data_IF_910120673743
#
_entry.id   IF_910120673743
#
_cell.length_a   1.000
_cell.length_b   1.000
_cell.length_c   1.000
_cell.angle_alpha   90.00
_cell.angle_beta   90.00
_cell.angle_gamma   90.00
#
_symmetry.space_group_name_H-M   'P 1'
#
loop_
_entity.id
_entity.type
_entity.pdbx_description
1 polymer ?
#
# COMPACT_ATOMS: atom_id res chain seq x y z
N UNK A 1 -24.61 6.34 -3.27
CA UNK A 1 -24.78 5.67 -2.57
C UNK A 1 -23.07 4.87 -2.15
N UNK A 2 -22.97 4.41 -1.47
CA UNK A 2 -21.56 4.06 -0.76
C UNK A 2 -21.32 2.48 -1.32
N UNK A 3 -20.98 1.50 -1.54
CA UNK A 3 -20.71 0.60 -2.10
C UNK A 3 -21.09 -0.77 -1.24
N UNK A 4 -20.45 -0.57 0.35
CA UNK A 4 -20.99 -1.65 1.33
C UNK A 4 -22.75 -1.34 1.55
N UNK A 5 -23.50 -0.32 1.14
CA UNK A 5 -24.60 0.21 1.05
C UNK A 5 -26.13 -1.05 0.13
N UNK A 6 -24.86 -0.08 -1.52
CA UNK A 6 -25.53 -1.06 -2.22
C UNK A 6 -25.46 -2.75 -2.48
N UNK A 7 -24.22 -2.83 -1.43
CA UNK A 7 -24.06 -4.44 -1.25
C UNK A 7 -25.14 -5.22 -0.52
N UNK A 8 -25.45 -4.47 0.68
CA UNK A 8 -26.80 -5.15 1.46
C UNK A 8 -28.18 -4.95 0.86
N UNK A 9 -28.29 -4.07 0.11
CA UNK A 9 -29.67 -4.05 -0.66
C UNK A 9 -30.07 -4.76 -1.78
N UNK A 10 -28.89 -5.27 -2.04
CA UNK A 10 -28.81 -6.05 -3.10
C UNK A 10 -29.70 -7.42 -3.24
N UNK A 11 -30.56 -7.10 -3.64
CA UNK A 11 -32.03 -8.45 -3.73
C UNK A 11 -32.22 -9.10 -4.93
N UNK A 12 -31.60 -8.87 -5.92
CA UNK A 12 -31.68 -9.45 -7.35
C UNK A 12 -31.03 -10.57 -7.08
N UNK A 13 -31.62 -12.33 -8.00
CA UNK A 13 -31.45 -13.18 -8.20
C UNK A 13 -29.69 -13.68 -9.06
N UNK A 14 -29.27 -13.92 -8.61
CA UNK A 14 -27.88 -14.07 -9.41
C UNK A 14 -27.47 -15.20 -10.50
N UNK A 15 -27.82 -14.27 -11.59
CA UNK A 15 -27.71 -15.00 -13.00
C UNK A 15 -26.44 -15.20 -13.11
N UNK A 16 -25.13 -13.73 -12.64
CA UNK A 16 -24.13 -13.69 -12.98
C UNK A 16 -23.22 -14.77 -12.02
N UNK A 17 -21.77 -14.46 -12.12
CA UNK A 17 -20.76 -15.24 -11.27
C UNK A 17 -21.30 -14.19 -10.01
N UNK A 18 -20.52 -14.82 -8.64
CA UNK A 18 -20.01 -16.20 -8.45
C UNK A 18 -20.78 -17.41 -8.83
N UNK A 19 -20.04 -18.67 -9.06
CA UNK A 19 -20.69 -19.73 -9.17
C UNK A 19 -21.71 -20.39 -7.89
N UNK A 20 -21.48 -19.82 -6.77
CA UNK A 20 -21.80 -20.13 -5.50
C UNK A 20 -23.00 -19.53 -5.84
N UNK A 21 -24.22 -18.20 -6.29
CA UNK A 21 -24.96 -17.66 -6.57
C UNK A 21 -25.29 -17.29 -5.57
N UNK A 22 -24.68 -16.72 -4.00
CA UNK A 22 -25.31 -16.08 -2.95
C UNK A 22 -26.13 -16.94 -1.91
N UNK A 23 -26.23 -18.36 -2.61
CA UNK A 23 -26.73 -19.76 -1.90
C UNK A 23 -26.10 -19.34 -0.30
N UNK A 24 -26.73 -19.57 0.28
CA UNK A 24 -26.41 -19.48 2.24
C UNK A 24 -25.88 -21.17 2.23
N UNK A 25 -26.33 -21.63 1.58
CA UNK A 25 -26.48 -23.45 2.06
C UNK A 25 -25.26 -24.10 1.99
N UNK A 26 -24.26 -23.50 0.84
CA UNK A 26 -23.02 -24.01 0.70
C UNK A 26 -21.92 -23.43 2.15
N UNK A 27 -22.54 -22.48 2.74
CA UNK A 27 -21.83 -22.71 3.85
C UNK A 27 -21.12 -21.28 4.33
N UNK A 28 -20.37 -20.97 3.07
CA UNK A 28 -19.29 -19.92 2.23
C UNK A 28 -19.66 -18.38 2.97
N UNK A 29 -18.08 -18.04 3.90
CA UNK A 29 -18.59 -16.64 4.92
C UNK A 29 -18.48 -15.45 3.63
N UNK A 30 -19.06 -14.60 3.77
CA UNK A 30 -19.18 -13.70 2.78
C UNK A 30 -19.65 -13.50 1.41
N UNK A 31 -20.46 -15.03 1.23
CA UNK A 31 -20.90 -15.19 -0.19
C UNK A 31 -22.30 -14.14 -0.53
N UNK A 32 -22.90 -13.91 0.84
CA UNK A 32 -23.87 -13.01 0.19
C UNK A 32 -23.63 -11.51 -0.57
N UNK A 33 -23.20 -11.24 -0.11
CA UNK A 33 -22.30 -9.78 -0.57
C UNK A 33 -21.09 -9.92 -1.44
N UNK A 34 -20.67 -11.47 -1.98
CA UNK A 34 -19.51 -11.69 -3.06
C UNK A 34 -19.91 -11.34 -4.39
N UNK A 35 -19.67 -10.79 -5.72
CA UNK A 35 -20.02 -10.09 -6.76
C UNK A 35 -18.77 -10.20 -7.66
N UNK A 36 -19.06 -10.10 -9.07
CA UNK A 36 -18.51 -9.54 -9.81
C UNK A 36 -18.87 -8.04 -10.36
N UNK A 37 -18.40 -7.56 -11.32
CA UNK A 37 -18.78 -6.40 -12.10
C UNK A 37 -19.87 -6.14 -12.81
N UNK A 38 -20.79 -6.32 -12.06
CA UNK A 38 -22.45 -6.45 -12.38
C UNK A 38 -22.62 -5.19 -12.80
N UNK A 39 -24.00 -4.15 -13.21
CA UNK A 39 -25.09 -3.11 -13.08
C UNK A 39 -25.32 -2.61 -11.86
N UNK A 40 -24.78 -1.28 -11.77
CA UNK A 40 -24.96 -0.83 -10.61
C UNK A 40 -23.66 -0.79 -9.70
N UNK A 41 -22.57 -1.38 -10.04
CA UNK A 41 -21.28 -1.63 -8.66
C UNK A 41 -19.87 -1.65 -9.15
N UNK A 42 -20.20 -1.06 -10.32
CA UNK A 42 -18.69 -0.45 -11.20
C UNK A 42 -17.95 -1.49 -11.45
N UNK A 43 -16.34 -1.38 -12.18
CA UNK A 43 -15.58 -1.77 -12.50
C UNK A 43 -13.94 -1.65 -11.82
N UNK A 44 -13.68 -2.42 -11.02
CA UNK A 44 -12.36 -1.89 -10.77
C UNK A 44 -10.97 -1.20 -11.85
N UNK A 45 -11.45 -1.97 -12.77
CA UNK A 45 -10.39 -1.72 -13.67
C UNK A 45 -10.57 -0.65 -14.73
N UNK A 46 -11.70 -0.04 -14.50
CA UNK A 46 -12.62 1.01 -15.04
C UNK A 46 -13.92 1.63 -14.32
N UNK A 47 -12.88 2.73 -13.49
CA UNK A 47 -13.88 2.91 -12.38
C UNK A 47 -14.51 4.22 -12.37
N UNK A 48 -15.61 4.06 -12.80
CA UNK A 48 -17.20 5.07 -13.32
C UNK A 48 -17.62 6.11 -12.33
N UNK A 49 -18.06 5.39 -11.47
CA UNK A 49 -19.06 5.48 -10.06
C UNK A 49 -18.54 5.48 -8.96
N UNK A 50 -19.10 3.89 -8.12
CA UNK A 50 -19.08 3.86 -6.59
C UNK A 50 -17.31 3.89 -6.43
N UNK A 51 -17.02 3.05 -7.35
CA UNK A 51 -15.44 2.58 -7.05
C UNK A 51 -14.26 3.75 -7.43
N UNK A 52 -14.95 4.67 -8.32
CA UNK A 52 -13.90 6.07 -8.79
C UNK A 52 -14.35 7.33 -7.54
N UNK A 53 -15.73 6.73 -6.92
CA UNK A 53 -15.34 7.69 -5.51
C UNK A 53 -14.72 7.48 -4.57
N UNK A 54 -15.20 5.65 -4.13
CA UNK A 54 -13.50 5.50 -2.93
C UNK A 54 -12.31 6.00 -3.59
N UNK A 55 -12.31 6.00 -4.89
CA UNK A 55 -10.49 6.41 -5.20
C UNK A 55 -10.43 7.72 -4.99
N UNK A 56 -11.26 8.29 -5.06
CA UNK A 56 -11.23 9.95 -5.02
C UNK A 56 -11.11 10.23 -3.37
N UNK A 57 -12.07 9.61 -2.48
CA UNK A 57 -11.90 9.68 -1.68
C UNK A 57 -10.31 9.13 -0.88
N UNK A 58 -9.72 7.92 -0.99
CA UNK A 58 -8.87 7.59 -0.81
C UNK A 58 -7.61 8.58 -0.93
N UNK A 59 -7.36 9.13 -2.22
CA UNK A 59 -6.77 10.47 -2.29
C UNK A 59 -6.26 11.43 -1.90
N UNK A 60 -7.71 11.55 -1.01
CA UNK A 60 -8.09 12.92 -0.51
C UNK A 60 -7.34 12.74 0.70
N UNK A 61 -7.37 11.95 1.58
CA UNK A 61 -7.11 11.21 2.95
C UNK A 61 -5.46 11.30 2.54
N UNK A 62 -5.18 10.53 1.96
CA UNK A 62 -3.40 10.31 1.58
C UNK A 62 -3.01 11.49 1.00
N UNK A 63 -3.66 12.35 0.87
CA UNK A 63 -3.14 13.89 0.03
C UNK A 63 -2.22 13.16 -1.36
N UNK A 64 -2.89 12.66 -2.17
CA UNK A 64 -2.61 11.67 -3.10
C UNK A 64 -3.09 12.51 -4.25
N UNK A 65 -2.51 12.89 -5.50
CA UNK A 65 -2.97 13.04 -7.03
C UNK A 65 -3.98 12.30 -7.45
N UNK A 66 -3.93 10.89 -7.16
CA UNK A 66 -4.80 10.13 -7.16
C UNK A 66 -4.08 8.60 -6.47
N UNK A 67 -5.30 7.69 -6.38
CA UNK A 67 -5.27 6.78 -5.50
C UNK A 67 -5.76 5.20 -6.40
N UNK A 68 -4.85 4.18 -6.87
CA UNK A 68 -5.61 3.39 -6.95
C UNK A 68 -5.92 1.95 -5.93
N UNK A 69 -7.35 1.52 -6.20
CA UNK A 69 -6.85 -0.18 -5.20
C UNK A 69 -6.72 -0.85 -6.07
N UNK A 70 -6.29 -1.99 -4.54
CA UNK A 70 -5.46 -3.33 -5.51
C UNK A 70 -6.17 -4.06 -4.02
N UNK A 71 -6.75 -5.28 -4.53
CA UNK A 71 -6.99 -6.27 -4.13
C UNK A 71 -6.14 -7.65 -4.14
N UNK A 72 -4.98 -7.43 -5.06
CA UNK A 72 -3.68 -8.25 -5.03
C UNK A 72 -2.70 -8.01 -4.25
N UNK A 73 -2.84 -7.15 -3.13
CA UNK A 73 -1.99 -6.34 -2.35
C UNK A 73 -1.44 -5.71 -2.76
N UNK A 74 -0.44 -5.43 -1.90
CA UNK A 74 1.22 -4.14 -2.12
C UNK A 74 2.16 -5.01 -3.01
N UNK A 75 2.16 -6.40 -3.26
CA UNK A 75 2.72 -6.92 -4.53
C UNK A 75 2.54 -6.35 -5.88
N UNK A 76 1.01 -6.46 -5.56
CA UNK A 76 0.50 -6.05 -7.80
C UNK A 76 1.17 -4.14 -8.05
N UNK A 77 0.42 -3.87 -6.26
CA UNK A 77 1.03 -2.07 -6.61
C UNK A 77 2.76 -2.36 -7.02
N UNK A 78 3.64 -2.80 -6.10
CA UNK A 78 5.13 -3.22 -6.71
C UNK A 78 5.29 -3.22 -8.19
N UNK A 79 4.83 -4.20 -8.23
CA UNK A 79 5.19 -4.88 -9.76
C UNK A 79 4.60 -3.76 -10.69
N UNK A 80 3.41 -3.00 -10.49
CA UNK A 80 3.19 -2.31 -11.31
C UNK A 80 3.87 -0.65 -11.47
N UNK A 81 4.24 -0.17 -10.38
CA UNK A 81 4.96 0.65 -10.22
C UNK A 81 6.17 0.75 -10.76
N UNK A 82 7.14 -0.31 -10.22
CA UNK A 82 8.59 0.07 -11.29
C UNK A 82 8.18 -0.57 -12.91
N UNK A 83 7.37 -1.47 -13.01
CA UNK A 83 6.96 -1.74 -14.55
C UNK A 83 6.98 -0.19 -15.60
N UNK A 84 5.87 0.76 -14.61
CA UNK A 84 5.08 1.62 -15.13
C UNK A 84 6.44 2.69 -15.29
N UNK A 85 7.44 2.81 -14.64
CA UNK A 85 8.75 4.04 -14.84
C UNK A 85 9.81 3.07 -15.15
N UNK A 86 10.47 1.86 -15.25
CA UNK A 86 11.21 1.49 -16.10
C UNK A 86 11.11 0.77 -17.20
N UNK A 87 11.68 0.52 -18.12
CA UNK A 87 11.39 -0.43 -19.14
C UNK A 87 12.70 -1.75 -19.31
N UNK A 88 12.79 -2.50 -19.82
CA UNK A 88 13.89 -3.63 -19.93
C UNK A 88 14.95 -2.94 -20.43
N UNK A 89 16.19 -3.56 -19.62
CA UNK A 89 17.44 -3.01 -20.02
C UNK A 89 17.79 -1.55 -19.13
N UNK A 90 16.75 -1.04 -18.17
CA UNK A 90 16.88 0.18 -17.85
C UNK A 90 17.56 -0.06 -16.44
N UNK A 91 18.61 0.97 -15.45
CA UNK A 91 19.04 0.58 -14.16
C UNK A 91 18.23 1.44 -13.23
N UNK A 92 17.88 0.42 -12.21
CA UNK A 92 17.50 0.95 -10.90
C UNK A 92 17.91 0.56 -9.67
N UNK A 93 17.46 1.59 -8.77
CA UNK A 93 18.49 1.63 -7.52
C UNK A 93 17.25 1.47 -6.39
N UNK A 94 17.78 0.37 -5.45
CA UNK A 94 16.85 -0.51 -4.87
C UNK A 94 17.60 -0.76 -3.55
N UNK A 95 16.95 -0.21 -2.06
CA UNK A 95 17.21 -0.57 -1.05
C UNK A 95 17.67 -1.67 -1.23
N UNK A 96 18.74 -2.51 -0.42
CA UNK A 96 18.87 -3.79 -0.06
C UNK A 96 17.93 -4.58 0.84
N UNK A 97 17.85 -4.28 2.07
CA UNK A 97 16.61 -4.63 2.32
C UNK A 97 15.19 -4.43 2.14
N UNK A 98 14.81 -4.48 0.38
CA UNK A 98 13.22 -4.53 0.27
C UNK A 98 12.42 -5.43 0.47
N UNK A 99 11.09 -5.60 -0.05
CA UNK A 99 10.71 -6.56 0.17
C UNK A 99 10.58 -7.71 -0.73
N UNK A 100 10.57 -8.88 -0.96
CA UNK A 100 10.70 -9.21 -2.43
C UNK A 100 9.89 -9.41 -4.06
N UNK A 101 9.37 -8.92 -3.43
CA UNK A 101 8.35 -7.84 -5.09
C UNK A 101 9.01 -7.01 -5.33
N UNK A 102 10.06 -6.37 -5.06
CA UNK A 102 11.19 -5.50 -5.71
C UNK A 102 11.57 -6.02 -6.17
N UNK A 103 12.25 -6.90 -6.03
CA UNK A 103 13.26 -7.79 -6.65
C UNK A 103 12.77 -8.93 -8.01
N UNK A 104 11.52 -9.14 -7.63
CA UNK A 104 10.68 -10.39 -8.72
C UNK A 104 10.11 -9.11 -9.89
N UNK A 105 10.18 -7.31 -9.28
CA UNK A 105 9.68 -6.47 -10.35
C UNK A 105 10.96 -6.10 -11.14
N UNK A 106 11.71 -6.29 -10.60
CA UNK A 106 13.37 -5.92 -11.03
C UNK A 106 13.33 -7.20 -12.07
N UNK A 107 13.47 -8.52 -12.04
CA UNK A 107 13.30 -10.05 -12.78
C UNK A 107 12.43 -9.77 -13.87
N UNK A 108 11.33 -9.52 -13.72
CA UNK A 108 10.36 -9.40 -14.47
C UNK A 108 10.33 -8.72 -15.78
N UNK A 109 11.13 -7.28 -15.23
CA UNK A 109 11.19 -6.27 -16.28
C UNK A 109 12.41 -6.49 -17.05
N UNK A 110 13.78 -7.08 -16.38
CA UNK A 110 14.84 -7.66 -16.67
C UNK A 110 15.79 -6.26 -16.72
N UNK A 111 15.68 -5.80 -15.41
CA UNK A 111 16.11 -4.48 -14.98
C UNK A 111 17.81 -4.52 -14.45
N UNK A 112 18.80 -3.94 -14.66
CA UNK A 112 19.97 -3.61 -14.05
C UNK A 112 19.91 -3.23 -13.02
N UNK A 113 19.89 -3.82 -11.46
CA UNK A 113 20.17 -3.59 -10.09
C UNK A 113 21.27 -3.05 -9.46
N UNK A 114 21.08 -2.11 -9.13
CA UNK A 114 22.07 -1.27 -8.04
C UNK A 114 21.18 -1.23 -6.48
N UNK A 115 22.58 -1.55 -5.70
CA UNK A 115 21.94 -1.63 -4.17
C UNK A 115 21.85 -0.86 -3.50
N UNK A 116 21.27 0.01 -2.55
CA UNK A 116 21.86 0.89 -1.96
C UNK A 116 21.44 0.47 -0.37
N UNK A 117 22.55 0.67 0.38
CA UNK A 117 22.94 -0.50 1.71
C UNK A 117 22.23 0.24 2.48
N UNK A 118 21.17 -0.03 3.33
CA UNK A 118 20.66 0.69 4.52
C UNK A 118 21.58 0.39 5.56
N UNK A 119 21.70 1.27 6.99
CA UNK A 119 22.62 1.78 7.62
C UNK A 119 22.44 0.30 8.69
N UNK A 120 23.34 -0.57 9.39
CA UNK A 120 23.23 -1.27 10.35
C UNK A 120 23.75 -1.18 11.80
N UNK A 121 22.61 -1.43 12.41
CA UNK A 121 22.75 -1.29 14.10
C UNK A 121 23.27 -2.54 14.38
N UNK A 122 24.36 -2.79 15.09
CA UNK A 122 25.50 -3.84 15.52
C UNK A 122 24.66 -4.27 16.23
N UNK A 123 23.90 -3.28 17.34
CA UNK A 123 23.73 -3.39 19.03
C UNK A 123 22.36 -4.34 19.19
N UNK A 124 21.14 -4.12 17.94
CA UNK A 124 20.02 -5.24 17.33
C UNK A 124 20.28 -6.42 16.64
N UNK A 125 21.58 -6.01 15.64
CA UNK A 125 21.60 -6.94 14.97
C UNK A 125 20.33 -6.91 13.46
N UNK A 126 19.84 -5.49 13.30
CA UNK A 126 19.16 -4.88 12.11
C UNK A 126 19.71 -3.85 11.45
N UNK A 127 19.17 -4.28 10.36
CA UNK A 127 19.21 -2.96 8.82
C UNK A 127 18.34 -1.62 9.33
N UNK A 128 18.73 -0.57 9.01
CA UNK A 128 17.65 0.28 9.74
C UNK A 128 17.50 1.22 8.63
N UNK A 129 17.18 2.54 8.48
CA UNK A 129 17.21 3.59 7.53
C UNK A 129 18.18 3.37 6.35
N UNK A 130 17.77 4.33 4.83
CA UNK A 130 18.81 4.32 4.20
C UNK A 130 18.23 5.94 4.03
N UNK A 131 20.14 6.43 3.71
CA UNK A 131 20.20 7.88 4.26
C UNK A 131 20.10 8.53 3.10
N UNK A 132 20.27 9.98 2.64
CA UNK A 132 20.12 10.25 1.69
C UNK A 132 20.85 11.14 0.92
N UNK A 133 22.88 9.88 2.04
CA UNK A 133 24.11 10.34 1.42
C UNK A 133 24.24 9.12 0.39
N UNK A 134 23.70 8.16 1.13
CA UNK A 134 23.46 6.52 0.51
C UNK A 134 23.16 6.83 -0.96
N UNK A 135 22.06 7.65 -0.91
CA UNK A 135 21.18 7.33 -2.30
C UNK A 135 21.97 8.76 -3.71
N UNK A 136 22.73 9.76 -2.76
CA UNK A 136 23.48 10.44 -3.78
C UNK A 136 24.47 9.81 -4.31
N UNK A 137 24.71 8.95 -3.47
CA UNK A 137 26.13 7.86 -4.14
C UNK A 137 26.06 7.50 -4.79
N UNK A 138 24.69 6.16 -4.80
CA UNK A 138 24.43 5.27 -5.61
C UNK A 138 23.60 6.44 -7.04
N UNK A 139 23.23 7.06 -6.94
CA UNK A 139 22.72 8.13 -8.41
C UNK A 139 24.37 8.14 -9.15
N UNK A 140 25.37 9.32 -8.32
CA UNK A 140 26.23 9.48 -8.87
C UNK A 140 26.86 8.76 -9.65
N UNK A 141 27.22 7.49 -8.94
CA UNK A 141 28.16 6.30 -9.86
C UNK A 141 27.22 5.67 -10.60
N UNK A 142 25.73 6.14 -10.96
CA UNK A 142 24.98 5.40 -11.98
C UNK A 142 23.73 6.52 -12.71
N UNK A 143 24.28 7.10 -13.35
CA UNK A 143 23.69 8.54 -13.49
C UNK A 143 22.80 8.05 -14.69
N UNK A 144 22.54 6.90 -15.33
CA UNK A 144 21.51 6.45 -15.93
C UNK A 144 20.65 6.33 -15.26
N UNK A 145 20.52 5.79 -14.12
CA UNK A 145 18.92 5.33 -13.32
C UNK A 145 17.58 5.73 -13.45
N UNK A 146 16.58 4.94 -13.41
CA UNK A 146 15.46 5.49 -13.89
C UNK A 146 14.44 5.77 -12.43
N UNK A 147 14.87 5.34 -11.90
CA UNK A 147 14.17 4.96 -10.97
C UNK A 147 14.79 4.30 -9.13
N UNK A 148 14.32 5.17 -8.44
CA UNK A 148 14.70 4.29 -6.67
C UNK A 148 13.44 3.97 -6.39
N UNK A 149 14.19 2.84 -4.98
CA UNK A 149 12.48 2.08 -4.16
C UNK A 149 13.42 2.02 -3.25
N UNK A 150 12.43 2.41 -2.23
CA UNK A 150 12.95 2.32 -0.77
C UNK A 150 11.89 1.40 0.01
N UNK A 151 12.32 0.89 1.11
CA UNK A 151 10.81 1.05 2.05
C UNK A 151 10.98 1.45 2.94
N UNK A 152 9.58 1.96 3.67
CA UNK A 152 10.18 3.28 4.45
C UNK A 152 8.42 3.61 4.92
N UNK A 153 7.65 2.91 6.34
CA UNK A 153 9.06 2.20 7.53
C UNK A 153 9.30 0.69 6.89
N UNK A 154 10.12 0.59 7.31
CA UNK A 154 10.89 -0.98 7.22
C UNK A 154 10.12 -1.53 8.33
N UNK A 155 10.35 -3.05 8.56
CA UNK A 155 9.20 -4.10 9.10
C UNK A 155 9.36 -3.94 10.53
N UNK A 156 11.10 -2.88 10.92
CA UNK A 156 11.17 -2.77 12.71
C UNK A 156 10.94 -1.39 12.97
N UNK A 157 10.54 -0.45 11.74
CA UNK A 157 9.68 0.58 11.80
C UNK A 157 10.08 1.71 11.60
N UNK A 158 11.45 1.45 10.71
CA UNK A 158 12.56 2.30 10.66
C UNK A 158 12.26 3.39 9.62
N UNK A 159 12.23 4.55 9.67
CA UNK A 159 11.77 5.62 9.00
C UNK A 159 13.20 6.44 7.53
N UNK A 160 12.52 6.33 6.21
CA UNK A 160 13.84 6.79 5.22
C UNK A 160 13.22 8.42 4.97
N UNK A 161 13.70 8.73 4.81
CA UNK A 161 12.98 10.58 3.93
C UNK A 161 14.25 10.74 2.77
N UNK A 162 13.89 10.55 1.71
CA UNK A 162 14.82 10.72 0.16
C UNK A 162 13.84 11.51 -0.56
N UNK A 163 14.86 12.31 -1.05
CA UNK A 163 14.71 13.25 -2.33
C UNK A 163 15.84 13.03 -3.58
N UNK A 164 14.96 12.99 -4.58
CA UNK A 164 15.80 12.91 -5.91
C UNK A 164 15.27 13.30 -7.27
N UNK A 165 15.56 14.07 -8.05
CA UNK A 165 15.64 14.44 -9.65
C UNK A 165 15.16 13.01 -10.37
N UNK A 166 15.26 11.98 -10.00
CA UNK A 166 14.80 10.95 -10.39
C UNK A 166 13.61 10.30 -9.61
N UNK A 167 12.66 9.28 -10.46
CA UNK A 167 11.43 9.00 -10.07
C UNK A 167 11.48 8.13 -8.43
N UNK A 168 11.18 8.65 -7.26
CA UNK A 168 10.94 7.72 -5.72
C UNK A 168 9.55 7.12 -5.48
N UNK A 169 10.24 5.56 -5.63
CA UNK A 169 9.02 4.89 -4.95
C UNK A 169 9.18 4.03 -3.88
N UNK A 170 8.33 4.65 -3.06
CA UNK A 170 8.62 4.23 -1.91
C UNK A 170 6.95 2.70 -1.37
N UNK A 171 7.95 2.05 -0.70
CA UNK A 171 6.96 0.43 0.35
C UNK A 171 7.08 1.03 1.22
N UNK A 172 5.46 1.53 1.42
CA UNK A 172 4.99 2.15 2.58
C UNK A 172 4.34 1.10 3.57
N UNK A 173 4.22 -0.16 3.32
CA UNK A 173 3.08 -1.02 3.36
C UNK A 173 2.86 -1.40 4.79
N UNK A 174 4.03 -0.98 5.47
CA UNK A 174 4.16 -0.61 7.20
C UNK A 174 3.60 0.37 7.59
N UNK A 175 3.53 1.22 6.98
CA UNK A 175 3.19 2.81 7.44
C UNK A 175 1.96 3.28 6.84
N UNK A 176 0.85 2.21 6.52
CA UNK A 176 -0.63 3.19 6.15
C UNK A 176 -1.54 3.76 6.89
N UNK A 177 -0.76 3.78 8.39
CA UNK A 177 -1.34 4.56 9.55
C UNK A 177 -0.99 5.96 9.77
N UNK A 178 -0.24 6.25 9.32
CA UNK A 178 1.20 7.08 9.46
C UNK A 178 0.30 9.11 8.89
N UNK A 179 0.28 9.96 9.29
CA UNK A 179 -0.30 11.11 9.31
C UNK A 179 -1.90 11.11 9.76
N UNK A 180 -2.36 9.76 10.51
CA UNK A 180 -3.56 10.31 10.70
C UNK A 180 -3.99 10.80 12.06
N UNK A 181 -2.19 10.67 12.97
CA UNK A 181 -2.72 11.68 14.54
C UNK A 181 -1.44 11.97 14.63
N UNK A 182 -0.86 12.71 15.02
CA UNK A 182 0.11 13.92 15.39
C UNK A 182 1.04 13.03 16.15
N UNK A 183 0.90 12.03 16.67
CA UNK A 183 1.46 11.15 17.68
C UNK A 183 2.49 10.50 16.53
N UNK A 184 2.26 10.41 15.26
CA UNK A 184 2.40 9.17 14.59
C UNK A 184 3.28 9.88 12.92
N UNK A 185 4.27 9.20 12.95
CA UNK A 185 5.39 9.74 11.63
C UNK A 185 4.37 10.59 10.99
N UNK A 186 4.96 11.51 10.18
CA UNK A 186 3.88 11.91 9.04
C UNK A 186 4.01 10.72 7.36
N UNK A 187 3.02 11.13 6.82
CA UNK A 187 3.01 9.92 5.47
C UNK A 187 4.07 10.29 4.82
N UNK A 188 4.58 9.03 4.35
CA UNK A 188 5.50 8.93 3.03
C UNK A 188 5.18 9.74 2.10
N UNK A 189 6.73 10.72 1.75
CA UNK A 189 6.63 11.30 0.18
C UNK A 189 7.62 11.11 -0.75
N UNK A 190 6.68 10.68 -1.74
CA UNK A 190 8.01 10.05 -2.99
C UNK A 190 6.78 10.37 -3.84
N UNK A 191 7.25 10.30 -5.40
CA UNK A 191 6.54 10.15 -6.34
C UNK A 191 5.09 9.01 -6.54
N UNK A 192 5.52 7.64 -6.44
CA UNK A 192 4.90 6.58 -5.66
C UNK A 192 4.90 5.99 -4.75
N UNK A 193 3.56 5.98 -3.56
CA UNK A 193 3.83 5.21 -2.65
C UNK A 193 2.63 4.25 -2.46
N UNK A 194 3.24 3.46 -1.76
CA UNK A 194 2.51 2.07 -1.66
C UNK A 194 1.98 1.50 -0.29
N UNK A 195 0.63 1.74 -0.28
CA UNK A 195 0.24 1.17 1.65
C UNK A 195 -0.61 -0.22 1.22
N UNK A 196 0.05 -1.09 2.24
CA UNK A 196 -0.63 -2.55 2.63
C UNK A 196 -1.76 -2.25 3.87
N UNK A 197 -3.33 -1.91 3.48
CA UNK A 197 -3.75 -1.11 4.23
C UNK A 197 -4.48 -2.57 5.42
N UNK A 198 -4.23 -3.46 5.07
CA UNK A 198 -4.33 -4.71 6.10
C UNK A 198 -3.37 -5.26 7.32
N UNK A 199 -2.38 -4.20 7.08
CA UNK A 199 -0.86 -4.54 7.92
C UNK A 199 -1.38 -3.58 9.19
N UNK A 200 -1.96 -2.34 9.19
CA UNK A 200 -1.68 -1.48 10.22
C UNK A 200 -3.18 -0.67 10.23
N UNK A 201 -4.10 -1.18 9.68
CA UNK A 201 -4.92 -0.45 9.33
C UNK A 201 -6.48 -1.70 9.56
N UNK A 202 -8.10 -1.28 9.90
CA UNK A 202 -8.58 -2.09 10.15
C UNK A 202 -9.48 -2.51 7.92
N UNK A 203 -8.95 -3.46 8.07
CA UNK A 203 -8.66 -4.10 6.41
C UNK A 203 -8.40 -5.47 6.29
N UNK A 204 -9.02 -6.04 5.21
CA UNK A 204 -9.27 -7.76 5.26
C UNK A 204 -7.26 -7.85 4.28
N UNK A 205 -7.40 -9.06 4.68
CA UNK A 205 -5.60 -9.20 3.64
C UNK A 205 -5.86 -9.31 2.56
N UNK A 206 -5.17 -8.71 2.02
CA UNK A 206 -5.05 -8.80 0.37
C UNK A 206 -5.05 -7.42 0.41
N UNK A 207 -5.87 -6.30 0.75
CA UNK A 207 -6.27 -4.90 0.41
C UNK A 207 -5.19 -4.13 0.22
N UNK A 208 -5.00 -3.46 -0.39
CA UNK A 208 -3.87 -2.50 -0.38
C UNK A 208 -4.38 -1.18 -1.72
N UNK A 209 -3.38 -0.20 -1.47
CA UNK A 209 -3.78 0.94 -2.36
C UNK A 209 -2.42 1.47 -3.03
N UNK A 210 -2.46 1.92 -4.28
CA UNK A 210 -1.27 2.56 -4.37
C UNK A 210 -1.22 3.83 -4.92
N UNK A 211 -0.51 5.04 -4.43
CA UNK A 211 -0.67 6.68 -4.24
C UNK A 211 0.37 7.11 -5.36
N UNK A 212 -0.53 8.02 -6.15
CA UNK A 212 0.48 8.69 -6.95
C UNK A 212 0.29 10.23 -7.12
N UNK A 213 1.63 10.71 -6.52
CA UNK A 213 1.98 12.06 -6.17
C UNK A 213 2.30 12.60 -7.64
N UNK A 214 3.15 12.34 -8.17
CA UNK A 214 3.21 12.72 -9.64
C UNK A 214 2.68 12.26 -10.88
N UNK A 215 1.56 13.13 -11.23
CA UNK A 215 0.43 12.84 -12.35
C UNK A 215 1.39 12.16 -13.79
N UNK A 216 2.47 12.35 -13.73
CA UNK A 216 2.63 12.30 -15.15
C UNK A 216 2.75 10.36 -15.28
N UNK A 217 2.78 9.78 -13.87
CA UNK A 217 3.21 8.21 -13.67
C UNK A 217 1.45 7.39 -13.34
N UNK A 218 0.08 8.16 -13.57
CA UNK A 218 -1.22 8.02 -13.60
C UNK A 218 -1.52 7.04 -14.17
N UNK A 219 -1.48 6.90 -15.41
CA UNK A 219 -1.79 6.15 -16.74
C UNK A 219 -0.83 5.08 -17.14
N UNK A 220 0.69 5.20 -16.63
CA UNK A 220 1.42 4.04 -16.89
C UNK A 220 1.08 3.32 -15.75
N UNK A 221 0.90 3.59 -14.35
CA UNK A 221 0.64 2.88 -13.19
C UNK A 221 -0.76 1.84 -13.42
N UNK A 222 -1.53 2.43 -13.49
CA UNK A 222 -3.15 2.14 -14.28
C UNK A 222 -2.95 0.73 -15.23
N UNK A 223 -2.31 0.95 -16.22
CA UNK A 223 -1.76 0.31 -16.89
C UNK A 223 -1.58 -0.85 -16.74
N UNK A 224 -0.63 -0.94 -16.20
CA UNK A 224 0.22 -1.92 -15.02
C UNK A 224 -0.68 -2.51 -13.61
N UNK A 225 -1.32 -1.83 -13.01
CA UNK A 225 -2.37 -1.98 -12.49
C UNK A 225 -3.21 -3.78 -13.32
N UNK A 226 -3.73 -2.58 -14.47
CA UNK A 226 -4.63 -3.77 -15.02
C UNK A 226 -3.91 -4.87 -15.71
N UNK A 227 -2.90 -5.44 -15.71
CA UNK A 227 -2.27 -6.30 -16.39
C UNK A 227 -1.83 -7.11 -15.33
N UNK A 228 -1.36 -6.50 -14.01
CA UNK A 228 -1.15 -7.54 -13.07
C UNK A 228 -2.63 -7.80 -11.62
N UNK A 229 -3.09 -7.09 -11.56
CA UNK A 229 -5.14 -6.91 -10.82
C UNK A 229 -5.76 -8.47 -11.54
N UNK A 230 -6.31 -9.43 -10.42
CA UNK A 230 -7.24 -9.95 -10.97
C UNK A 230 -8.58 -9.17 -12.31
N UNK A 231 -8.85 -9.86 -13.12
CA UNK A 231 -9.62 -9.51 -14.14
C UNK A 231 -11.01 -9.23 -13.19
N UNK A 232 -11.07 -10.71 -12.07
CA UNK A 232 -12.55 -10.59 -11.64
C UNK A 232 -12.48 -10.06 -9.61
N UNK A 233 -12.41 -8.97 -9.50
CA UNK A 233 -11.92 -8.77 -8.52
C UNK A 233 -12.54 -8.63 -7.16
N UNK A 234 -12.33 -8.84 -6.09
CA UNK A 234 -13.23 -9.39 -4.72
C UNK A 234 -13.67 -8.63 -4.37
N UNK A 235 -15.36 -8.50 -4.40
CA UNK A 235 -15.89 -7.14 -3.41
C UNK A 235 -16.23 -7.00 -2.59
N UNK A 236 -15.71 -8.22 -1.62
CA UNK A 236 -15.17 -8.71 -0.57
C UNK A 236 -14.24 -7.49 0.25
N UNK A 237 -13.60 -7.79 -0.43
CA UNK A 237 -11.87 -6.69 -0.64
C UNK A 237 -12.19 -5.36 -0.83
N UNK A 238 -12.81 -5.02 -2.05
CA UNK A 238 -13.14 -3.80 -1.96
C UNK A 238 -14.49 -2.88 -0.85
N UNK A 239 -15.18 -3.87 -0.56
CA UNK A 239 -16.15 -3.27 0.59
C UNK A 239 -15.15 -3.23 1.74
N UNK A 240 -14.25 -3.99 2.17
CA UNK A 240 -13.59 -3.79 3.72
C UNK A 240 -12.38 -2.57 3.11
N UNK A 241 -11.68 -2.34 1.90
CA UNK A 241 -11.33 -1.24 1.90
C UNK A 241 -12.16 0.22 1.64
N UNK A 242 -13.49 0.15 1.65
CA UNK A 242 -14.43 1.10 1.94
C UNK A 242 -14.60 1.31 3.59
N UNK A 243 -14.55 0.44 3.85
CA UNK A 243 -14.95 0.33 5.50
C UNK A 243 -14.01 1.17 5.98
N UNK A 244 -12.65 1.07 5.94
CA UNK A 244 -11.35 1.05 6.36
C UNK A 244 -11.30 2.68 5.58
N UNK A 245 -11.44 2.94 4.67
CA UNK A 245 -11.30 4.64 4.34
C UNK A 245 -12.16 5.21 4.95
N UNK A 246 -13.75 5.02 5.48
CA UNK A 246 -14.94 5.27 6.44
C UNK A 246 -14.28 5.65 7.69
N UNK A 247 -13.69 4.41 8.76
CA UNK A 247 -12.35 4.75 9.66
C UNK A 247 -11.82 5.80 9.55
N UNK A 248 -11.31 5.59 8.68
CA UNK A 248 -9.75 6.79 8.75
C UNK A 248 -10.64 8.47 8.75
N UNK A 249 -11.80 8.43 7.75
CA UNK A 249 -12.73 9.83 7.73
C UNK A 249 -13.28 9.97 9.38
N UNK A 250 -13.21 8.99 9.78
CA UNK A 250 -13.78 9.26 11.55
C UNK A 250 -13.10 8.63 12.57
N UNK A 251 -11.62 8.72 12.44
CA UNK A 251 -10.56 7.93 13.15
C UNK A 251 -10.30 8.88 14.20
N UNK A 252 -10.33 10.01 14.87
CA UNK A 252 -9.84 10.95 15.49
C UNK A 252 -9.42 10.09 17.12
N UNK A 253 -10.95 9.85 17.65
CA UNK A 253 -11.39 8.99 19.22
C UNK A 253 -10.43 7.78 19.09
N UNK A 254 -10.11 6.97 17.88
CA UNK A 254 -10.20 5.77 17.93
C UNK A 254 -8.14 6.21 17.94
N UNK A 255 -7.48 7.10 17.29
CA UNK A 255 -6.14 6.86 17.57
C UNK A 255 -6.04 7.99 18.74
N UNK A 256 -6.97 8.85 19.48
CA UNK A 256 -6.72 8.94 20.94
C UNK A 256 -6.32 7.91 22.04
N UNK A 257 -7.68 6.83 21.64
CA UNK A 257 -7.57 5.65 22.32
C UNK A 257 -6.09 4.99 22.16
N UNK A 258 -5.61 5.03 21.02
CA UNK A 258 -4.28 3.91 20.59
C UNK A 258 -3.36 4.62 21.66
N UNK A 259 -2.92 5.88 21.12
CA UNK A 259 -2.34 7.28 21.95
C UNK A 259 -2.03 6.06 23.57
N UNK A 260 -3.00 6.28 24.20
CA UNK A 260 -3.50 6.31 25.74
C UNK A 260 -3.18 4.75 26.07
N UNK A 261 -3.36 3.66 25.30
CA UNK A 261 -2.90 2.54 25.26
C UNK A 261 -1.45 2.50 25.57
N UNK A 262 -1.07 2.91 23.64
CA UNK A 262 0.68 3.13 23.68
C UNK A 262 1.30 2.90 24.98
N UNK A 263 0.64 4.31 25.24
CA UNK A 263 2.09 5.00 26.93
C UNK A 263 1.72 3.87 27.90
N UNK A 264 0.55 3.45 27.95
CA UNK A 264 0.57 2.45 28.82
C UNK A 264 1.14 1.42 28.71
N UNK A 265 1.53 1.13 27.47
CA UNK A 265 2.07 -0.43 27.09
C UNK A 265 3.80 0.35 27.68
N UNK A 266 3.96 1.26 27.06
CA UNK A 266 5.46 1.56 27.49
C UNK A 266 5.73 1.57 28.61
N UNK A 267 4.98 2.41 29.56
CA UNK A 267 5.17 2.34 31.05
C UNK A 267 5.32 0.68 31.25
N UNK A 268 4.43 -0.18 31.35
CA UNK A 268 4.69 -1.46 31.88
C UNK A 268 5.87 -1.70 31.32
N UNK A 269 6.35 -2.03 30.09
CA UNK A 269 7.71 -2.57 29.42
C UNK A 269 8.77 -2.28 30.13
N UNK A 270 8.85 -0.85 31.29
CA UNK A 270 9.44 -0.49 31.68
C UNK A 270 9.90 -1.43 33.01
N UNK A 271 8.75 -1.99 33.59
CA UNK A 271 9.26 -2.52 34.71
C UNK A 271 9.19 -4.46 34.25
N UNK A 272 9.51 -4.20 33.31
CA UNK A 272 9.84 -6.03 32.65
C UNK A 272 11.07 -5.85 32.60
N UNK A 273 12.05 -6.98 33.27
CA UNK A 273 13.58 -7.13 33.30
C UNK A 273 13.66 -7.69 32.01
N UNK A 274 15.44 -7.97 31.11
CA UNK A 274 15.84 -8.26 29.84
C UNK A 274 14.88 -7.66 29.13
N UNK A 275 14.09 -6.54 29.06
CA UNK A 275 12.94 -6.33 27.64
C UNK A 275 13.58 -4.86 27.20
N UNK A 276 14.58 -4.33 26.15
CA UNK A 276 14.97 -3.05 25.89
C UNK A 276 13.87 -2.75 24.88
N UNK A 277 13.17 -1.16 24.99
CA UNK A 277 12.76 -0.96 23.10
C UNK A 277 13.57 0.02 22.79
N UNK A 278 13.91 -0.16 21.40
CA UNK A 278 14.27 0.27 20.64
C UNK A 278 13.55 1.62 20.30
N UNK A 279 13.82 2.86 20.66
CA UNK A 279 13.71 3.94 20.40
C UNK A 279 14.34 4.91 19.18
N UNK A 280 14.09 5.08 18.05
CA UNK A 280 14.76 5.94 16.73
C UNK A 280 15.00 7.02 17.39
#
# INVERSE_FOLDING_TARGET
MKLNDKLKELDSYPFHMPGHKRNRDFGIIGADIDITEIEGFDNLHKPEAVLSELEKRTAKIFKSKKSILSVNGSTCCILSAISAVCKKGDTIIIARNCHKSVYNACFINELNTVYAEPEFCPELGIYTKITQATINSAIKNNPTAKAIVITSPTYEGTISEIKADIPVIIDAAHGSHFGFAEFLPSQAQGDIVIHSLHKTLPSLTQTAVIHIHNEKYAEPVKKYMDIFESSSPSYILLASIEKCIDFLENSQDAFHKYKNLLNGFYQKLKTIKNIEVFSN
#
